data_IF_672918127489
#
_entry.id   IF_672918127489
#
_cell.length_a   1.000
_cell.length_b   1.000
_cell.length_c   1.000
_cell.angle_alpha   90.00
_cell.angle_beta   90.00
_cell.angle_gamma   90.00
#
_symmetry.space_group_name_H-M   'P 1'
#
loop_
_entity.id
_entity.type
_entity.pdbx_description
1 polymer ?
#
# COMPACT_ATOMS: atom_id res chain seq x y z
N UNK A 1 -5.42 -12.66 19.68
CA UNK A 1 -4.74 -11.30 19.69
C UNK A 1 -4.90 -10.65 21.36
N UNK A 2 -3.86 -11.69 21.83
CA UNK A 2 -3.85 -11.41 23.34
C UNK A 2 -2.55 -10.42 23.76
N UNK A 3 -1.25 -9.91 23.06
CA UNK A 3 -0.53 -9.27 23.48
C UNK A 3 -0.72 -7.68 23.00
N UNK A 4 -1.76 -7.74 22.09
CA UNK A 4 -2.32 -6.28 21.77
C UNK A 4 -3.43 -5.65 22.54
N UNK A 5 -4.07 -6.68 23.14
CA UNK A 5 -5.56 -6.60 24.47
C UNK A 5 -4.50 -5.67 25.49
N UNK A 6 -3.49 -6.74 25.80
CA UNK A 6 -3.17 -6.76 27.41
C UNK A 6 -2.10 -4.97 27.15
N UNK A 7 -1.72 -4.85 26.04
CA UNK A 7 -1.05 -3.38 26.16
C UNK A 7 -2.13 -2.19 25.97
N UNK A 8 -3.11 -2.28 26.07
CA UNK A 8 -4.54 -1.93 25.69
C UNK A 8 -4.69 -1.78 27.15
N UNK A 9 -4.86 -2.62 28.06
CA UNK A 9 -5.84 -2.95 28.96
C UNK A 9 -4.77 -2.26 30.44
N UNK A 10 -3.56 -2.52 29.78
CA UNK A 10 -1.99 -1.87 31.15
C UNK A 10 -1.36 -0.65 30.67
N UNK A 11 -1.79 0.40 29.59
CA UNK A 11 -1.47 1.52 29.15
C UNK A 11 -2.44 2.35 28.75
N UNK A 12 -3.70 1.45 28.00
CA UNK A 12 -4.84 2.48 27.44
C UNK A 12 -4.24 2.80 25.90
N UNK A 13 -2.87 1.97 25.17
CA UNK A 13 -2.58 2.41 23.83
C UNK A 13 -2.86 0.88 23.45
N UNK A 14 -3.83 1.41 21.98
CA UNK A 14 -3.92 0.87 21.28
C UNK A 14 -3.25 0.73 19.91
N UNK A 15 -2.62 -0.69 19.33
CA UNK A 15 -1.70 -0.85 18.82
C UNK A 15 -2.36 -1.53 17.42
N UNK A 16 -2.67 -1.29 16.15
CA UNK A 16 -3.01 -1.44 15.08
C UNK A 16 -2.13 -2.30 13.74
N UNK A 17 -0.99 -2.03 14.10
CA UNK A 17 -0.06 -2.69 13.14
C UNK A 17 0.49 -3.61 14.45
N UNK A 18 1.33 -4.99 13.56
CA UNK A 18 2.11 -6.00 14.43
C UNK A 18 3.32 -5.63 13.19
N UNK A 19 4.58 -5.61 14.45
CA UNK A 19 4.93 -6.40 15.74
C UNK A 19 4.40 -4.74 16.48
N UNK A 20 3.95 -4.71 17.89
CA UNK A 20 4.00 -4.00 18.59
C UNK A 20 5.45 -3.77 19.38
N UNK A 21 5.86 -2.68 18.93
CA UNK A 21 7.65 -2.56 18.86
C UNK A 21 7.97 -1.82 20.32
N UNK A 22 8.61 -1.67 21.29
CA UNK A 22 8.70 -1.32 22.51
C UNK A 22 8.56 0.72 22.24
N UNK A 23 9.12 0.59 20.90
CA UNK A 23 8.53 2.47 20.33
C UNK A 23 7.32 2.94 20.45
N UNK A 24 6.75 1.98 19.58
CA UNK A 24 5.01 2.50 18.91
C UNK A 24 4.53 2.27 20.47
N UNK A 25 4.85 1.85 21.69
CA UNK A 25 3.92 1.80 22.84
C UNK A 25 4.61 2.82 23.78
N UNK A 26 5.51 3.36 23.32
CA UNK A 26 6.15 4.16 24.18
C UNK A 26 5.76 6.02 23.61
N UNK A 27 5.76 5.64 21.92
CA UNK A 27 4.71 7.00 21.43
C UNK A 27 3.51 7.06 21.62
N UNK A 28 2.68 5.55 21.81
CA UNK A 28 1.81 6.27 22.36
C UNK A 28 0.96 6.53 23.43
N UNK A 29 1.84 6.24 25.04
CA UNK A 29 2.12 6.79 25.87
C UNK A 29 2.20 8.35 25.89
N UNK A 30 3.20 8.73 25.09
CA UNK A 30 3.34 10.00 25.11
C UNK A 30 2.07 11.14 24.31
N UNK A 31 1.72 10.59 23.10
CA UNK A 31 0.39 10.78 22.49
C UNK A 31 -1.05 10.83 23.45
N UNK A 32 -1.09 9.94 24.59
CA UNK A 32 -1.92 9.84 25.53
C UNK A 32 -1.71 10.62 26.63
N UNK A 33 -0.26 10.89 26.92
CA UNK A 33 -0.06 12.32 27.99
C UNK A 33 -0.68 13.65 27.09
N UNK A 34 -0.27 13.29 25.94
CA UNK A 34 -0.74 14.92 25.39
C UNK A 34 -1.98 15.01 25.01
N UNK A 35 -3.01 14.04 25.64
CA UNK A 35 -4.58 14.35 25.51
C UNK A 35 -4.89 13.63 23.80
N UNK A 36 -4.00 13.28 22.88
CA UNK A 36 -4.34 12.68 21.92
C UNK A 36 -4.98 11.46 21.61
N UNK A 37 -5.84 11.56 20.60
CA UNK A 37 -6.72 10.07 20.54
C UNK A 37 -5.56 9.34 19.40
N UNK A 38 -5.36 7.65 20.05
CA UNK A 38 -4.77 6.92 18.82
C UNK A 38 -5.78 6.38 17.80
N UNK A 39 -5.35 7.23 16.14
CA UNK A 39 -5.93 6.62 15.66
C UNK A 39 -6.19 5.64 14.60
N UNK A 40 -6.70 5.00 14.22
CA UNK A 40 -6.49 3.73 13.31
C UNK A 40 -5.23 4.08 12.18
N UNK A 41 -4.44 3.34 11.63
CA UNK A 41 -3.57 3.80 10.47
C UNK A 41 -4.48 4.21 9.57
N UNK A 42 -4.05 4.78 8.81
CA UNK A 42 -4.77 5.38 7.53
C UNK A 42 -4.65 4.08 6.80
N UNK A 43 -5.75 3.78 5.81
CA UNK A 43 -6.02 2.86 5.25
C UNK A 43 -5.18 2.69 3.74
N UNK A 44 -4.63 1.87 3.74
CA UNK A 44 -3.24 1.84 3.01
C UNK A 44 -4.10 1.84 1.33
N UNK A 45 -3.65 2.99 0.44
CA UNK A 45 -3.76 3.42 -0.69
C UNK A 45 -2.85 1.61 -1.60
N UNK A 46 -3.88 0.91 -1.65
CA UNK A 46 -3.96 -0.19 -2.49
C UNK A 46 -3.67 0.09 -4.56
N UNK A 47 -3.65 1.22 -4.71
CA UNK A 47 -3.37 1.79 -5.81
C UNK A 47 -5.07 2.23 -6.28
N UNK A 48 -5.52 2.86 -7.62
CA UNK A 48 -6.74 3.21 -8.22
C UNK A 48 -7.28 2.08 -8.70
N UNK A 49 -8.21 1.58 -9.03
CA UNK A 49 -9.16 0.86 -9.58
C UNK A 49 -8.91 0.41 -10.97
N UNK A 50 -9.03 -0.92 -11.40
CA UNK A 50 -7.98 -1.86 -12.59
C UNK A 50 -8.75 -0.62 -13.86
N UNK A 51 -10.02 -0.75 -13.58
CA UNK A 51 -10.51 -0.09 -14.50
C UNK A 51 -10.07 1.69 -14.92
N UNK A 52 -9.97 1.96 -13.84
CA UNK A 52 -9.85 3.70 -13.90
C UNK A 52 -8.42 4.05 -14.27
N UNK A 53 -7.54 2.76 -14.23
CA UNK A 53 -5.88 2.64 -14.54
C UNK A 53 -6.07 2.47 -16.30
N UNK A 54 -7.05 1.53 -16.49
CA UNK A 54 -6.83 1.12 -18.10
C UNK A 54 -7.74 2.58 -18.93
N UNK A 55 -8.43 3.05 -18.17
CA UNK A 55 -9.60 4.52 -18.76
C UNK A 55 -8.19 5.54 -18.71
N UNK A 56 -6.98 5.82 -17.51
CA UNK A 56 -5.87 6.42 -17.75
C UNK A 56 -4.86 6.02 -18.72
N UNK A 57 -5.04 4.78 -19.07
CA UNK A 57 -3.65 4.47 -19.74
C UNK A 57 -4.08 4.52 -21.61
N UNK A 58 -5.77 4.80 -21.54
CA UNK A 58 -6.48 5.18 -22.72
C UNK A 58 -6.32 6.44 -23.10
N UNK A 59 -6.46 6.98 -22.18
CA UNK A 59 -6.73 8.61 -22.00
C UNK A 59 -5.25 9.21 -22.26
N UNK A 60 -3.90 8.92 -21.72
CA UNK A 60 -2.66 8.97 -21.75
C UNK A 60 -1.91 7.43 -22.41
N UNK A 61 -1.82 7.53 -23.55
CA UNK A 61 -0.93 6.27 -24.32
C UNK A 61 0.42 6.98 -24.34
N UNK A 62 1.60 6.45 -23.60
CA UNK A 62 2.33 6.54 -23.70
C UNK A 62 2.64 6.22 -25.38
N UNK A 63 3.48 7.30 -25.82
CA UNK A 63 4.36 7.21 -27.00
C UNK A 63 5.10 5.75 -27.14
N UNK A 64 4.78 4.85 -27.78
CA UNK A 64 6.01 4.20 -27.91
C UNK A 64 7.18 4.68 -28.77
N UNK A 65 8.49 5.27 -28.13
CA UNK A 65 9.55 5.58 -28.92
C UNK A 65 9.68 4.75 -29.74
N UNK A 66 10.43 4.97 -31.16
CA UNK A 66 10.71 4.16 -32.66
C UNK A 66 10.99 3.09 -32.49
N UNK A 67 11.54 2.49 -31.35
CA UNK A 67 11.90 1.39 -31.27
C UNK A 67 10.49 0.06 -30.67
N UNK A 68 10.57 -0.63 -31.97
CA UNK A 68 9.59 -1.86 -31.64
C UNK A 68 9.82 -3.02 -30.54
N UNK A 69 9.82 -2.87 -28.86
CA UNK A 69 10.49 -3.61 -28.12
C UNK A 69 9.89 -5.06 -28.49
N UNK A 70 9.01 -5.15 -29.33
CA UNK A 70 8.97 -6.95 -29.51
C UNK A 70 10.39 -8.00 -30.71
N UNK A 71 10.98 -8.34 -29.75
CA UNK A 71 11.80 -9.46 -30.49
C UNK A 71 11.04 -10.75 -30.15
N UNK A 72 10.74 -11.04 -31.08
CA UNK A 72 10.29 -12.62 -31.14
C UNK A 72 11.33 -13.54 -31.05
N UNK A 73 10.67 -13.90 -29.23
CA UNK A 73 11.86 -15.28 -29.20
C UNK A 73 11.41 -16.64 -30.11
N UNK A 74 12.18 -16.91 -31.65
CA UNK A 74 11.96 -17.61 -32.49
C UNK A 74 11.68 -17.27 -34.25
N UNK A 75 11.89 -18.10 -35.33
CA UNK A 75 12.68 -17.70 -36.30
C UNK A 75 10.73 -17.95 -36.92
N UNK A 76 10.05 -17.44 -36.10
CA UNK A 76 8.27 -17.49 -37.56
C UNK A 76 8.02 -15.87 -37.33
N UNK A 77 7.22 -15.66 -38.27
CA UNK A 77 6.53 -14.16 -38.28
C UNK A 77 5.46 -14.39 -37.20
N UNK A 78 5.30 -13.54 -36.27
CA UNK A 78 4.34 -13.17 -35.44
C UNK A 78 3.80 -12.36 -35.56
N UNK A 79 2.49 -12.41 -36.27
CA UNK A 79 1.80 -11.34 -36.30
C UNK A 79 1.44 -10.88 -35.11
N UNK A 80 1.49 -9.34 -34.76
CA UNK A 80 0.69 -8.67 -33.52
C UNK A 80 -1.36 -8.59 -33.84
N UNK A 81 -1.65 -9.71 -33.10
CA UNK A 81 -2.69 -9.80 -32.64
C UNK A 81 -3.30 -8.79 -32.27
N UNK A 82 -3.73 -7.55 -32.67
CA UNK A 82 -4.39 -6.56 -32.59
C UNK A 82 -5.79 -6.37 -34.04
#
# INVERSE_FOLDING_TARGET
MAVLNGIYNACGVRIYEMPASPEKVKAGIDILAAGGKITPPKKYFLGSDLYEELENIKANPVQAGPEDYFVPLGSGTAERFF
#
